data_IF_564059017526
#
_entry.id   IF_564059017526
#
_cell.length_a   1.000
_cell.length_b   1.000
_cell.length_c   1.000
_cell.angle_alpha   90.00
_cell.angle_beta   90.00
_cell.angle_gamma   90.00
#
_symmetry.space_group_name_H-M   'P 1'
#
loop_
_entity.id
_entity.type
_entity.pdbx_description
1 polymer ?
#
# COMPACT_ATOMS: atom_id res chain seq x y z
N UNK A 1 18.14 16.83 28.95
CA UNK A 1 18.98 17.44 28.46
C UNK A 1 19.01 17.20 27.29
N UNK A 2 18.51 17.81 25.94
CA UNK A 2 18.47 17.39 24.42
C UNK A 2 19.71 18.00 24.19
N UNK A 3 20.80 17.29 23.29
CA UNK A 3 21.96 17.94 22.62
C UNK A 3 21.16 17.88 20.77
N UNK A 4 21.07 18.71 20.39
CA UNK A 4 21.16 19.08 19.28
C UNK A 4 20.75 18.58 18.10
N UNK A 5 20.05 18.03 17.31
CA UNK A 5 20.20 17.75 15.81
C UNK A 5 20.59 18.91 15.02
N UNK A 6 21.46 19.37 15.22
CA UNK A 6 21.50 20.23 14.13
C UNK A 6 23.49 20.61 14.13
N UNK A 7 23.96 18.93 13.81
CA UNK A 7 24.93 19.09 13.08
C UNK A 7 25.43 19.61 11.49
N UNK A 8 25.91 20.37 11.36
CA UNK A 8 26.43 20.79 9.80
C UNK A 8 26.89 18.81 9.56
N UNK A 9 26.97 18.26 7.94
CA UNK A 9 27.32 17.60 7.45
C UNK A 9 28.80 17.38 7.25
N UNK A 10 29.75 16.82 7.87
CA UNK A 10 30.83 16.97 7.49
C UNK A 10 31.25 17.53 5.98
N UNK A 11 32.13 18.59 5.98
CA UNK A 11 32.38 18.86 4.74
C UNK A 11 33.24 17.77 3.90
N UNK A 12 32.76 17.12 2.68
CA UNK A 12 33.61 16.32 2.05
C UNK A 12 35.02 15.71 1.85
N UNK A 13 35.73 15.42 3.03
CA UNK A 13 36.93 15.05 2.82
C UNK A 13 37.62 14.81 1.26
N UNK A 14 37.99 15.83 0.89
CA UNK A 14 38.47 16.06 -0.81
C UNK A 14 39.48 15.01 -0.53
N UNK A 15 40.73 15.27 0.13
CA UNK A 15 42.11 14.78 0.21
C UNK A 15 41.42 13.11 0.40
N UNK A 16 40.49 12.51 1.26
CA UNK A 16 40.72 11.37 1.05
C UNK A 16 40.15 10.66 -0.34
N UNK A 17 39.50 11.46 -0.86
CA UNK A 17 38.57 11.09 -1.80
C UNK A 17 39.69 11.30 -2.87
N UNK A 18 40.82 12.04 -3.41
CA UNK A 18 41.76 12.38 -3.60
C UNK A 18 42.51 10.54 -3.74
N UNK A 19 42.83 10.30 -2.84
CA UNK A 19 43.51 9.64 -2.15
C UNK A 19 42.93 7.92 -2.98
N UNK A 20 41.53 8.29 -2.68
CA UNK A 20 41.13 6.94 -3.06
C UNK A 20 40.94 6.78 -4.61
N UNK A 21 40.68 7.46 -5.53
CA UNK A 21 40.92 7.88 -6.86
C UNK A 21 41.84 7.19 -6.91
N UNK A 22 43.46 8.55 -6.76
CA UNK A 22 44.49 7.48 -6.90
C UNK A 22 44.86 6.39 -7.36
N UNK A 23 44.21 5.81 -5.65
CA UNK A 23 44.46 3.96 -5.83
C UNK A 23 43.86 3.16 -7.06
N UNK A 24 42.39 4.03 -7.12
CA UNK A 24 41.53 3.42 -8.28
C UNK A 24 42.18 3.44 -9.79
N UNK A 25 43.01 4.24 -10.05
CA UNK A 25 43.73 4.55 -11.26
C UNK A 25 44.51 4.05 -11.64
N UNK A 26 45.20 4.08 -10.53
CA UNK A 26 46.81 2.88 -10.07
C UNK A 26 46.80 1.59 -9.97
N UNK A 27 45.97 0.91 -9.70
CA UNK A 27 45.30 -0.25 -10.08
C UNK A 27 44.95 -0.47 -11.57
N UNK A 28 46.60 -0.90 -12.11
CA UNK A 28 46.03 -1.63 -13.48
C UNK A 28 45.12 -1.96 -14.40
N UNK A 29 44.20 -2.23 -13.62
CA UNK A 29 42.85 -2.05 -14.49
C UNK A 29 42.59 -0.69 -15.06
N UNK A 30 42.44 -1.07 -16.26
CA UNK A 30 41.92 0.07 -17.73
C UNK A 30 40.77 0.50 -16.71
N UNK A 31 40.58 1.40 -16.42
CA UNK A 31 39.19 2.84 -16.29
C UNK A 31 38.53 2.21 -17.69
N UNK A 32 37.19 2.37 -17.13
CA UNK A 32 36.14 2.51 -17.95
C UNK A 32 35.57 3.49 -18.51
N UNK A 33 35.80 3.54 -19.83
CA UNK A 33 35.70 4.74 -20.60
C UNK A 33 35.30 5.31 -19.67
N UNK A 34 35.06 6.90 -19.61
CA UNK A 34 33.89 8.09 -18.92
C UNK A 34 32.47 8.04 -20.06
N UNK A 35 31.51 7.33 -18.92
CA UNK A 35 30.26 7.96 -19.70
C UNK A 35 30.07 9.05 -20.14
N UNK A 36 29.53 8.81 -21.17
CA UNK A 36 28.96 9.87 -22.24
C UNK A 36 27.69 10.74 -20.86
N UNK A 37 27.72 11.50 -19.79
CA UNK A 37 27.01 11.90 -18.66
C UNK A 37 25.81 12.83 -19.58
N UNK A 38 26.24 13.75 -20.71
CA UNK A 38 25.66 14.40 -21.08
C UNK A 38 24.05 13.13 -22.02
N UNK A 39 24.91 12.35 -22.85
CA UNK A 39 23.78 11.32 -22.93
C UNK A 39 23.23 10.80 -22.10
N UNK A 40 23.42 10.23 -20.62
CA UNK A 40 22.88 9.29 -20.13
C UNK A 40 21.83 10.07 -19.67
N UNK A 41 22.00 11.40 -18.99
CA UNK A 41 21.24 12.78 -18.11
C UNK A 41 19.98 12.70 -19.33
N UNK A 42 20.03 13.15 -20.66
CA UNK A 42 19.42 13.31 -21.46
C UNK A 42 18.01 12.05 -21.83
N UNK A 43 18.86 11.04 -21.89
CA UNK A 43 17.87 9.68 -22.32
C UNK A 43 17.33 9.47 -20.74
N UNK A 44 17.56 9.52 -19.54
CA UNK A 44 17.40 9.43 -18.14
C UNK A 44 15.86 10.84 -18.13
N UNK A 45 15.77 11.87 -18.72
CA UNK A 45 15.21 12.96 -18.62
C UNK A 45 13.57 12.39 -19.46
N UNK A 46 14.67 12.08 -20.84
CA UNK A 46 13.61 11.47 -21.79
C UNK A 46 12.34 10.49 -21.51
N UNK A 47 13.18 9.11 -20.92
CA UNK A 47 12.66 8.54 -20.35
C UNK A 47 11.66 8.34 -18.94
N UNK A 48 12.06 9.39 -18.18
CA UNK A 48 11.21 10.36 -17.11
C UNK A 48 9.76 10.37 -17.70
N UNK A 49 10.14 11.18 -18.45
CA UNK A 49 8.91 12.66 -19.21
C UNK A 49 7.94 11.18 -19.63
N UNK A 50 8.42 10.33 -20.64
CA UNK A 50 7.53 9.38 -21.34
C UNK A 50 6.88 8.52 -20.30
N UNK A 51 7.63 7.82 -18.98
CA UNK A 51 6.89 7.12 -17.84
C UNK A 51 5.93 8.05 -17.12
N UNK A 52 6.01 9.37 -17.20
CA UNK A 52 5.48 10.07 -15.65
C UNK A 52 3.84 10.53 -17.14
N UNK A 53 4.35 10.40 -17.84
CA UNK A 53 2.93 10.63 -19.08
C UNK A 53 2.04 10.14 -19.57
N UNK A 54 2.41 8.14 -19.19
CA UNK A 54 2.27 6.71 -19.55
C UNK A 54 1.66 7.21 -17.98
N UNK A 55 1.88 7.08 -16.96
CA UNK A 55 1.15 6.86 -15.48
C UNK A 55 0.08 7.55 -15.10
N UNK A 56 0.25 9.29 -16.02
CA UNK A 56 -1.06 10.04 -15.85
C UNK A 56 -1.93 9.69 -16.90
N UNK A 57 -2.00 9.02 -17.77
CA UNK A 57 -2.86 7.95 -18.55
C UNK A 57 -3.44 7.09 -18.16
N UNK A 58 -2.77 6.27 -17.37
CA UNK A 58 -3.45 5.09 -16.43
C UNK A 58 -4.19 5.32 -15.55
N UNK A 59 -3.85 6.07 -14.97
CA UNK A 59 -3.96 6.42 -13.66
C UNK A 59 -5.68 7.82 -14.14
N UNK A 60 -5.92 8.14 -14.93
CA UNK A 60 -7.05 8.55 -15.62
C UNK A 60 -7.77 7.77 -16.34
N UNK A 61 -7.46 6.40 -17.28
CA UNK A 61 -8.51 5.42 -17.52
C UNK A 61 -8.94 4.73 -16.10
N UNK A 62 -8.04 4.85 -14.94
CA UNK A 62 -8.35 3.83 -13.88
C UNK A 62 -9.72 4.73 -12.94
N UNK A 63 -9.58 6.00 -13.13
CA UNK A 63 -10.09 7.14 -12.66
C UNK A 63 -11.50 6.85 -13.47
N UNK A 64 -11.50 6.74 -14.46
CA UNK A 64 -12.88 6.97 -15.55
C UNK A 64 -13.44 5.38 -15.58
N UNK A 65 -12.70 4.62 -15.17
CA UNK A 65 -13.43 3.22 -14.99
C UNK A 65 -13.56 3.09 -13.92
N UNK A 66 -12.97 3.70 -12.26
CA UNK A 66 -14.41 3.90 -11.72
C UNK A 66 -15.14 4.58 -11.56
N UNK A 67 -15.03 6.22 -11.95
CA UNK A 67 -16.56 6.95 -12.32
C UNK A 67 -17.49 6.25 -13.17
N UNK A 68 -17.41 5.18 -13.85
CA UNK A 68 -18.19 4.36 -14.46
C UNK A 68 -18.63 3.52 -14.10
N UNK A 69 -17.72 2.47 -13.52
CA UNK A 69 -18.15 2.02 -12.39
C UNK A 69 -19.36 1.67 -11.15
N UNK A 70 -19.11 3.04 -10.66
CA UNK A 70 -19.75 4.22 -9.77
C UNK A 70 -21.12 4.80 -10.39
N UNK A 71 -21.15 4.86 -11.69
CA UNK A 71 -22.27 5.11 -12.15
C UNK A 71 -22.61 4.27 -12.66
N UNK A 72 -22.84 3.01 -12.77
CA UNK A 72 -23.05 1.68 -13.18
C UNK A 72 -23.68 1.06 -11.91
N UNK A 73 -23.59 1.49 -10.80
CA UNK A 73 -23.46 1.11 -9.19
C UNK A 73 -25.06 1.94 -8.92
N UNK A 74 -24.61 3.52 -8.55
CA UNK A 74 -26.03 4.45 -8.86
C UNK A 74 -26.80 4.11 -9.68
N UNK A 75 -26.74 3.35 -10.93
CA UNK A 75 -27.88 2.83 -12.32
C UNK A 75 -28.86 1.56 -11.10
N UNK A 76 -27.95 1.04 -10.87
CA UNK A 76 -28.69 -0.38 -9.87
C UNK A 76 -28.95 -0.12 -8.78
N UNK A 77 -28.99 1.49 -7.89
CA UNK A 77 -29.45 1.24 -6.66
C UNK A 77 -31.04 1.62 -7.12
N UNK A 78 -31.92 1.80 -7.93
CA UNK A 78 -33.39 1.69 -8.15
C UNK A 78 -33.74 0.41 -8.16
N UNK A 79 -32.94 -0.50 -8.54
CA UNK A 79 -33.74 -2.12 -7.99
C UNK A 79 -33.33 -2.78 -6.98
N UNK A 80 -31.89 -2.35 -6.36
CA UNK A 80 -31.96 -2.37 -5.01
C UNK A 80 -32.94 -1.79 -4.11
N UNK A 81 -33.93 -0.45 -4.32
CA UNK A 81 -34.82 0.08 -3.84
C UNK A 81 -36.12 -0.69 -3.55
N UNK A 82 -36.15 -1.49 -4.77
CA UNK A 82 -37.38 -2.85 -4.41
C UNK A 82 -36.80 -3.39 -3.72
N UNK A 83 -36.20 -4.00 -2.69
CA UNK A 83 -35.65 -4.65 -1.49
C UNK A 83 -36.61 -4.56 -0.44
N UNK A 84 -37.81 -3.39 -1.07
CA UNK A 84 -38.16 -3.03 0.70
C UNK A 84 -37.99 -1.70 0.77
N UNK A 85 -38.46 -0.72 2.02
CA UNK A 85 -38.02 0.52 2.76
C UNK A 85 -36.43 0.25 3.47
N UNK A 86 -35.72 0.74 3.57
CA UNK A 86 -34.62 0.66 4.51
C UNK A 86 -35.26 -0.17 5.81
N UNK A 87 -34.58 -0.85 6.55
CA UNK A 87 -35.53 -1.27 7.50
C UNK A 87 -35.20 0.21 8.59
N UNK A 88 -36.74 -0.03 9.22
CA UNK A 88 -37.19 1.35 10.44
C UNK A 88 -35.86 1.57 11.48
N UNK A 89 -35.71 2.53 11.79
CA UNK A 89 -34.38 3.27 12.87
C UNK A 89 -34.61 2.25 13.92
N UNK A 90 -35.63 1.59 14.42
CA UNK A 90 -35.80 0.91 15.79
C UNK A 90 -35.82 -0.74 14.87
N UNK A 91 -35.65 -0.84 13.71
CA UNK A 91 -35.19 -2.28 13.45
C UNK A 91 -33.82 -2.33 13.36
N UNK A 92 -33.08 -1.38 12.95
CA UNK A 92 -31.45 -0.86 13.30
C UNK A 92 -31.10 -1.01 14.76
N UNK A 93 -31.72 -0.26 15.15
CA UNK A 93 -31.49 -0.02 16.57
C UNK A 93 -30.98 -1.35 17.74
N UNK A 94 -32.32 -2.79 16.69
CA UNK A 94 -32.48 -3.76 17.95
C UNK A 94 -32.00 -4.98 17.40
N UNK A 95 -31.47 -4.71 15.90
CA UNK A 95 -30.35 -5.44 15.77
C UNK A 95 -28.90 -5.29 16.03
N UNK A 96 -28.58 -3.82 16.48
CA UNK A 96 -27.11 -3.23 16.47
C UNK A 96 -27.07 -3.62 18.26
N UNK A 97 -28.26 -3.95 19.31
CA UNK A 97 -28.50 -4.33 20.69
C UNK A 97 -28.57 -5.66 20.72
N UNK A 98 -29.14 -6.47 19.44
CA UNK A 98 -29.35 -7.80 19.64
C UNK A 98 -27.25 -8.41 19.54
N UNK A 99 -26.88 -7.71 18.85
CA UNK A 99 -25.28 -8.41 18.56
C UNK A 99 -23.90 -7.35 19.48
N UNK A 100 -24.71 -6.63 19.61
CA UNK A 100 -23.70 -6.00 21.14
C UNK A 100 -24.06 -7.05 22.11
N UNK A 101 -24.86 -7.69 22.68
CA UNK A 101 -25.08 -8.83 23.24
C UNK A 101 -24.58 -10.00 23.23
N UNK A 102 -24.56 -10.58 21.59
CA UNK A 102 -23.55 -11.66 21.06
C UNK A 102 -22.61 -11.56 21.35
N UNK A 103 -21.76 -10.08 21.02
CA UNK A 103 -20.35 -9.78 21.23
C UNK A 103 -20.06 -9.90 22.88
N UNK A 104 -20.85 -9.14 23.51
CA UNK A 104 -19.98 -9.52 25.06
C UNK A 104 -20.30 -10.79 25.61
N UNK A 105 -20.40 -11.70 25.02
CA UNK A 105 -20.18 -13.34 25.08
C UNK A 105 -19.04 -14.38 24.11
N UNK A 106 -18.66 -13.22 23.11
CA UNK A 106 -18.51 -14.14 22.17
C UNK A 106 -16.75 -13.17 21.49
N UNK A 107 -16.58 -12.11 22.06
CA UNK A 107 -15.21 -11.83 22.22
C UNK A 107 -14.81 -11.64 23.40
N UNK A 108 -13.44 -11.56 23.65
CA UNK A 108 -12.71 -12.15 24.71
C UNK A 108 -12.52 -10.60 25.64
N UNK A 109 -12.99 -10.79 26.98
CA UNK A 109 -12.72 -9.28 27.50
C UNK A 109 -13.35 -7.76 26.54
N UNK A 110 -14.50 -8.34 26.45
CA UNK A 110 -15.53 -7.33 25.54
C UNK A 110 -16.20 -6.79 26.56
N UNK A 111 -16.71 -5.43 26.57
CA UNK A 111 -17.31 -4.82 27.85
C UNK A 111 -18.52 -3.66 26.75
N UNK A 112 -19.61 -3.47 27.64
CA UNK A 112 -20.41 -2.61 26.65
C UNK A 112 -19.78 -1.36 26.86
N UNK A 113 -18.58 -0.68 27.52
CA UNK A 113 -18.46 0.68 27.18
C UNK A 113 -17.20 0.59 26.09
N UNK A 114 -16.98 -1.07 25.66
CA UNK A 114 -15.59 -0.89 24.41
C UNK A 114 -16.51 -1.62 22.87
N UNK A 115 -17.60 -1.87 23.53
CA UNK A 115 -18.67 -2.26 22.04
C UNK A 115 -18.94 -1.30 21.75
N UNK A 116 -18.72 -0.22 21.58
CA UNK A 116 -19.67 1.02 20.96
C UNK A 116 -20.18 1.02 19.76
N UNK A 117 -21.57 1.80 19.41
CA UNK A 117 -22.42 1.35 17.87
C UNK A 117 -21.49 1.48 16.85
N UNK A 118 -20.63 2.12 16.37
CA UNK A 118 -19.51 2.23 15.55
C UNK A 118 -18.95 0.93 15.77
N UNK A 119 -18.14 0.47 17.05
CA UNK A 119 -17.72 -0.97 16.85
C UNK A 119 -18.19 -1.98 16.22
N UNK A 120 -19.67 -1.75 16.85
CA UNK A 120 -20.56 -2.92 16.36
C UNK A 120 -20.82 -3.20 15.23
N UNK A 121 -21.39 -1.48 14.79
CA UNK A 121 -21.31 -1.89 13.27
C UNK A 121 -20.50 -2.44 11.95
N UNK A 122 -19.03 -1.82 12.61
CA UNK A 122 -18.07 -2.20 11.92
C UNK A 122 -17.81 -3.48 11.83
N UNK A 123 -17.90 -4.30 12.58
CA UNK A 123 -17.58 -5.87 12.74
C UNK A 123 -19.12 -6.31 12.40
N UNK A 124 -20.60 -6.03 12.11
CA UNK A 124 -21.17 -6.19 11.32
C UNK A 124 -21.18 -6.33 10.04
N UNK A 125 -20.32 -5.60 9.61
CA UNK A 125 -20.49 -5.03 8.27
C UNK A 125 -19.00 -5.25 7.39
N UNK A 126 -17.99 -5.39 8.49
CA UNK A 126 -16.47 -5.91 7.84
C UNK A 126 -16.01 -6.85 7.98
N UNK A 127 -16.60 -8.22 8.92
CA UNK A 127 -16.42 -9.39 8.58
C UNK A 127 -17.87 -10.17 8.49
N UNK A 128 -17.60 -11.51 7.90
CA UNK A 128 -18.55 -12.81 8.16
C UNK A 128 -18.62 -13.91 8.44
N UNK A 129 -17.19 -14.17 9.34
CA UNK A 129 -17.05 -15.12 10.45
C UNK A 129 -16.58 -14.72 11.46
N UNK A 130 -17.07 -15.70 12.32
CA UNK A 130 -17.13 -15.78 13.91
C UNK A 130 -14.97 -15.61 14.05
N UNK A 131 -14.52 -16.40 13.51
CA UNK A 131 -13.16 -15.85 13.55
C UNK A 131 -12.61 -14.53 12.74
N UNK A 132 -13.48 -14.08 12.41
CA UNK A 132 -12.97 -12.81 11.35
C UNK A 132 -13.30 -11.81 12.54
N UNK A 133 -14.37 -11.65 13.05
CA UNK A 133 -15.00 -10.91 14.05
C UNK A 133 -14.02 -11.12 15.13
N UNK A 134 -13.06 -11.82 15.92
CA UNK A 134 -12.69 -12.28 16.94
C UNK A 134 -11.39 -11.87 16.56
N UNK A 135 -10.76 -11.67 15.54
CA UNK A 135 -9.29 -10.92 15.05
C UNK A 135 -9.65 -10.46 14.44
N UNK A 136 -10.11 -8.88 14.11
CA UNK A 136 -10.95 -7.70 14.34
C UNK A 136 -11.00 -7.07 15.64
N UNK A 137 -11.40 -8.03 16.21
CA UNK A 137 -11.66 -7.52 17.49
C UNK A 137 -10.05 -7.90 18.35
N UNK A 138 -9.39 -8.62 18.22
CA UNK A 138 -7.89 -8.71 18.80
C UNK A 138 -6.92 -7.49 18.33
N UNK A 139 -7.38 -7.23 17.13
CA UNK A 139 -6.06 -6.16 16.46
C UNK A 139 -6.99 -4.82 16.15
N UNK A 140 -8.01 -4.55 16.83
CA UNK A 140 -9.17 -3.77 16.86
C UNK A 140 -8.68 -2.46 15.21
N UNK A 141 -9.15 -3.77 14.45
CA UNK A 141 -9.15 -2.86 12.52
C UNK A 141 -9.93 -1.57 12.39
N UNK A 142 -11.10 -1.22 13.35
CA UNK A 142 -11.97 -0.51 13.79
C UNK A 142 -10.77 0.53 13.49
N UNK A 143 -9.65 0.94 13.95
CA UNK A 143 -8.96 2.23 14.17
C UNK A 143 -7.59 2.14 13.03
N UNK A 144 -7.84 0.97 12.22
CA UNK A 144 -6.77 1.25 11.07
C UNK A 144 -7.24 1.96 10.06
N UNK A 145 -7.08 2.57 9.09
CA UNK A 145 -7.43 3.16 7.99
C UNK A 145 -7.97 2.00 6.85
N UNK A 146 -8.72 2.26 6.39
CA UNK A 146 -9.11 0.52 5.48
C UNK A 146 -9.98 -0.15 5.82
N UNK A 147 -10.65 -1.30 4.61
CA UNK A 147 -11.91 -2.24 5.45
C UNK A 147 -11.03 -3.27 6.25
N UNK A 148 -11.74 -4.07 6.57
CA UNK A 148 -11.20 -4.84 7.56
C UNK A 148 -10.42 -5.96 6.13
N UNK A 149 -8.96 -6.92 6.73
CA UNK A 149 -8.56 -7.90 6.03
C UNK A 149 -8.18 -8.86 7.00
N UNK A 150 -8.29 -10.14 6.92
CA UNK A 150 -7.70 -11.00 7.54
C UNK A 150 -6.48 -11.16 7.66
N UNK A 151 -5.83 -11.51 8.84
CA UNK A 151 -4.31 -11.24 9.04
C UNK A 151 -3.16 -12.70 8.19
N UNK A 152 -4.31 -13.48 7.80
CA UNK A 152 -3.81 -14.36 6.63
C UNK A 152 -3.72 -13.40 5.54
N UNK A 153 -3.86 -13.25 4.94
CA UNK A 153 -4.29 -12.77 3.91
C UNK A 153 -3.39 -11.36 3.38
N UNK A 154 -3.74 -10.47 4.57
CA UNK A 154 -2.67 -8.46 5.10
C UNK A 154 -1.00 -9.55 4.96
N UNK A 155 -0.83 -11.07 5.21
CA UNK A 155 0.92 -11.10 5.13
C UNK A 155 1.19 -12.34 3.76
N UNK A 156 0.57 -12.59 3.26
CA UNK A 156 0.54 -13.25 1.97
C UNK A 156 0.42 -12.99 1.00
N UNK A 157 1.48 -13.28 0.14
CA UNK A 157 1.83 -12.69 -1.17
C UNK A 157 1.15 -13.14 -2.14
N UNK A 158 0.34 -12.52 -3.05
CA UNK A 158 -0.11 -13.19 -4.34
C UNK A 158 0.31 -14.14 -5.01
N UNK A 159 -0.34 -15.03 -5.45
CA UNK A 159 0.57 -15.99 -6.64
C UNK A 159 1.24 -15.36 -7.63
N UNK A 160 0.74 -14.45 -8.01
CA UNK A 160 1.29 -13.80 -8.92
C UNK A 160 2.91 -13.06 -9.11
N UNK A 161 2.95 -13.11 -7.55
CA UNK A 161 4.29 -11.76 -6.96
C UNK A 161 5.09 -12.93 -6.53
N UNK A 162 4.79 -13.91 -6.22
CA UNK A 162 5.47 -15.12 -5.58
C UNK A 162 6.78 -15.61 -6.46
N UNK A 163 6.38 -15.80 -7.70
CA UNK A 163 7.61 -16.12 -8.59
C UNK A 163 8.64 -14.80 -9.26
N UNK A 164 8.40 -13.30 -8.81
CA UNK A 164 9.02 -12.15 -8.96
C UNK A 164 9.89 -12.03 -7.53
N UNK A 165 9.03 -12.28 -6.58
CA UNK A 165 9.75 -12.12 -5.19
C UNK A 165 11.32 -12.78 -4.57
N UNK A 166 12.26 -11.96 -4.41
CA UNK A 166 13.38 -12.07 -3.37
C UNK A 166 13.28 -12.94 -2.15
N UNK A 167 14.40 -13.77 -1.92
CA UNK A 167 13.88 -14.16 -0.51
C UNK A 167 14.50 -12.87 0.02
N UNK A 168 13.33 -13.36 1.44
CA UNK A 168 13.26 -11.83 2.69
C UNK A 168 12.38 -10.94 2.45
N UNK A 169 12.13 -10.55 1.11
CA UNK A 169 10.79 -9.71 0.97
C UNK A 169 9.95 -10.04 1.43
N UNK A 170 8.67 -9.25 1.81
CA UNK A 170 7.97 -9.55 2.45
C UNK A 170 6.82 -8.49 1.67
N UNK A 171 5.38 -8.52 1.61
CA UNK A 171 4.54 -7.86 0.98
C UNK A 171 4.87 -6.50 1.31
N UNK A 172 4.48 -6.03 2.46
CA UNK A 172 4.82 -4.88 3.60
C UNK A 172 6.01 -4.39 2.51
N UNK A 173 7.20 -4.55 2.60
CA UNK A 173 8.18 -4.71 1.51
C UNK A 173 8.16 -4.17 0.42
N UNK A 174 7.77 -4.75 -0.12
CA UNK A 174 7.12 -4.41 -1.95
C UNK A 174 6.70 -3.09 -2.12
N UNK A 175 5.53 -3.46 -1.47
CA UNK A 175 4.20 -2.48 -1.24
C UNK A 175 5.42 -1.07 -0.99
N UNK A 176 6.12 -0.99 0.17
CA UNK A 176 6.46 0.31 0.36
C UNK A 176 8.04 0.36 -0.46
N UNK A 177 8.39 -0.36 -1.16
CA UNK A 177 9.26 -0.09 -1.75
C UNK A 177 8.97 0.42 -3.74
N UNK A 178 7.70 0.11 -3.86
CA UNK A 178 6.84 0.12 -5.01
C UNK A 178 6.41 1.68 -4.62
N UNK A 179 5.91 1.84 -3.65
CA UNK A 179 5.59 3.38 -3.74
C UNK A 179 6.62 4.20 -4.01
N UNK A 180 7.63 4.08 -2.67
CA UNK A 180 9.12 4.59 -2.95
C UNK A 180 9.57 5.05 -4.31
N UNK A 181 9.67 3.51 -5.03
CA UNK A 181 10.34 3.74 -6.62
C UNK A 181 9.03 4.83 -7.68
N UNK A 182 8.57 5.38 -7.06
CA UNK A 182 7.39 6.03 -7.68
C UNK A 182 5.97 4.67 -8.45
N UNK A 183 5.77 3.77 -8.19
CA UNK A 183 4.81 3.10 -8.92
C UNK A 183 3.73 2.91 -8.10
N UNK A 184 2.28 2.94 -8.55
CA UNK A 184 1.26 2.56 -8.39
C UNK A 184 0.74 1.45 -7.60
N UNK A 185 1.27 0.48 -8.25
CA UNK A 185 1.03 -1.21 -8.29
C UNK A 185 2.67 -1.54 -8.24
N UNK A 186 2.26 -2.37 -7.16
CA UNK A 186 3.32 -3.36 -7.02
C UNK A 186 3.62 -4.35 -8.23
N UNK A 187 2.41 -4.70 -9.18
CA UNK A 187 2.99 -5.61 -9.88
C UNK A 187 3.57 -5.13 -11.22
N UNK A 188 3.65 -3.56 -11.38
CA UNK A 188 4.30 -2.92 -12.29
C UNK A 188 5.58 -2.53 -11.68
N UNK A 189 6.30 -2.83 -10.87
CA UNK A 189 7.05 -2.48 -9.91
C UNK A 189 7.80 -3.60 -9.99
N UNK A 190 7.41 -4.73 -9.27
CA UNK A 190 8.03 -6.34 -9.65
C UNK A 190 8.44 -6.81 -11.01
N UNK A 191 7.40 -6.29 -12.27
CA UNK A 191 8.06 -6.16 -13.56
C UNK A 191 9.35 -5.47 -14.12
N UNK A 192 8.98 -4.23 -13.87
CA UNK A 192 10.03 -3.27 -14.24
C UNK A 192 11.43 -3.65 -13.60
N UNK A 193 11.12 -4.09 -12.19
CA UNK A 193 12.72 -4.89 -11.38
C UNK A 193 13.06 -6.35 -11.82
N UNK A 194 12.54 -6.79 -13.21
CA UNK A 194 12.66 -8.12 -13.88
C UNK A 194 13.31 -7.62 -15.42
N UNK A 195 12.95 -6.78 -15.90
CA UNK A 195 13.50 -6.40 -17.03
C UNK A 195 15.08 -5.66 -16.89
N UNK A 196 15.33 -5.63 -15.81
CA UNK A 196 16.52 -4.75 -15.06
C UNK A 196 16.82 -3.01 -15.42
N UNK A 197 15.05 -2.67 -15.24
CA UNK A 197 15.12 -1.09 -15.24
C UNK A 197 14.76 -0.73 -16.39
N UNK A 198 15.25 -1.57 -17.59
CA UNK A 198 14.78 -1.47 -18.64
C UNK A 198 13.59 -1.47 -19.24
N UNK A 199 12.81 -0.66 -19.55
CA UNK A 199 11.51 -1.05 -19.97
C UNK A 199 11.73 -0.66 -21.54
N UNK A 200 11.32 -1.88 -22.60
CA UNK A 200 11.27 -1.43 -24.24
C UNK A 200 11.04 -0.44 -24.79
#
# INVERSE_FOLDING_TARGET
MAKALSEPDEPEDSVRLALLNAKLTGADIAAPAEPDWERVVKEGIERALKQQTEQTQQRQIHEREWEAYMCELDSQEPEMAEAGPPPDDGEMDRMVEEQRARYLTLLPGATAELLTDYVVWYLIHSTTTVEEERDAWARRTWQQKGPYRPAAEAEQLPERWKPLVREGETRWSLERNAAAAGFFDVDDYLQWRQDGGTVA
#
